data_IF_207223226325
#
_entry.id   IF_207223226325
#
_cell.length_a   1.000
_cell.length_b   1.000
_cell.length_c   1.000
_cell.angle_alpha   90.00
_cell.angle_beta   90.00
_cell.angle_gamma   90.00
#
_symmetry.space_group_name_H-M   'P 1'
#
loop_
_entity.id
_entity.type
_entity.pdbx_description
1 polymer ?
#
# COMPACT_ATOMS: atom_id res chain seq x y z
N UNK A 1 -25.38 -14.85 -13.28
CA UNK A 1 -24.39 -14.04 -12.51
C UNK A 1 -22.74 -14.26 -13.13
N UNK A 2 -22.04 -14.00 -13.44
CA UNK A 2 -20.61 -14.00 -14.01
C UNK A 2 -19.88 -14.05 -12.56
N UNK A 3 -19.53 -15.52 -12.05
CA UNK A 3 -18.79 -15.03 -10.46
C UNK A 3 -17.41 -14.30 -10.79
N UNK A 4 -16.98 -13.42 -10.08
CA UNK A 4 -15.88 -12.88 -10.32
C UNK A 4 -15.20 -13.25 -9.23
N UNK A 5 -13.81 -13.74 -9.43
CA UNK A 5 -13.46 -14.48 -8.41
C UNK A 5 -12.24 -13.31 -7.85
N UNK A 6 -12.39 -13.38 -6.30
CA UNK A 6 -11.24 -12.31 -5.61
C UNK A 6 -9.77 -12.50 -5.83
N UNK A 7 -9.25 -13.65 -6.73
CA UNK A 7 -8.34 -13.91 -6.65
C UNK A 7 -7.82 -13.44 -7.84
N UNK A 8 -8.21 -13.26 -8.71
CA UNK A 8 -7.96 -12.71 -10.28
C UNK A 8 -7.80 -11.07 -10.19
N UNK A 9 -7.03 -10.74 -9.99
CA UNK A 9 -6.71 -9.26 -10.10
C UNK A 9 -6.57 -8.97 -10.96
N UNK A 10 -6.31 -9.01 -12.37
CA UNK A 10 -6.81 -8.71 -13.10
C UNK A 10 -8.65 -8.22 -13.50
N UNK A 11 -9.11 -9.51 -13.93
CA UNK A 11 -10.62 -8.94 -13.70
C UNK A 11 -11.17 -7.93 -12.86
N UNK A 12 -10.36 -8.07 -11.40
CA UNK A 12 -10.97 -7.48 -10.22
C UNK A 12 -10.80 -6.39 -10.46
N UNK A 13 -9.49 -5.58 -11.16
CA UNK A 13 -9.02 -4.05 -11.35
C UNK A 13 -9.56 -3.69 -12.43
N UNK A 14 -10.13 -4.55 -13.15
CA UNK A 14 -10.83 -4.40 -14.66
C UNK A 14 -12.17 -3.63 -14.39
N UNK A 15 -12.95 -4.96 -13.54
CA UNK A 15 -14.25 -4.14 -12.90
C UNK A 15 -14.73 -2.72 -12.25
N UNK A 16 -13.15 -2.50 -11.24
CA UNK A 16 -13.23 -1.37 -10.80
C UNK A 16 -12.69 -0.02 -11.20
N UNK A 17 -12.15 -0.54 -12.77
CA UNK A 17 -11.89 0.70 -13.04
C UNK A 17 -12.65 1.05 -14.24
N UNK A 18 -13.75 0.17 -14.94
CA UNK A 18 -14.77 0.14 -15.71
C UNK A 18 -15.81 0.89 -15.35
N UNK A 19 -15.74 0.45 -14.03
CA UNK A 19 -17.51 1.22 -12.98
C UNK A 19 -16.94 2.17 -12.07
N UNK A 20 -15.76 2.70 -12.30
CA UNK A 20 -15.26 4.30 -11.83
C UNK A 20 -15.40 4.08 -10.18
N UNK A 21 -14.89 2.93 -9.56
CA UNK A 21 -14.32 2.73 -8.19
C UNK A 21 -13.36 3.20 -7.52
N UNK A 22 -12.34 3.20 -8.77
CA UNK A 22 -11.16 3.42 -8.34
C UNK A 22 -10.23 4.56 -8.82
N UNK A 23 -9.57 5.56 -8.25
CA UNK A 23 -9.05 6.68 -8.90
C UNK A 23 -7.08 6.23 -9.77
N UNK A 24 -7.53 6.49 -10.77
CA UNK A 24 -5.92 5.94 -11.67
C UNK A 24 -4.94 6.93 -10.81
N UNK A 25 -3.90 5.92 -10.79
CA UNK A 25 -2.33 6.86 -10.80
C UNK A 25 -2.09 8.28 -11.29
N UNK A 26 -2.57 9.50 -10.95
CA UNK A 26 -2.25 11.19 -11.73
C UNK A 26 -1.30 11.83 -10.77
N UNK A 27 -0.57 12.73 -11.39
CA UNK A 27 0.47 13.56 -10.50
C UNK A 27 -0.19 14.20 -9.44
N UNK A 28 -0.90 14.77 -9.88
CA UNK A 28 -2.74 15.48 -9.40
C UNK A 28 -2.88 15.29 -7.32
N UNK A 29 -3.18 13.93 -7.45
CA UNK A 29 -3.05 13.34 -6.26
C UNK A 29 -2.09 12.42 -6.16
N UNK A 30 -1.10 11.55 -6.32
CA UNK A 30 -0.05 10.83 -5.76
C UNK A 30 1.15 12.02 -5.42
N UNK A 31 1.07 13.02 -6.15
CA UNK A 31 2.40 14.04 -5.33
C UNK A 31 2.19 14.81 -3.97
N UNK A 32 0.96 14.75 -4.16
CA UNK A 32 0.12 15.60 -3.16
C UNK A 32 0.13 14.84 -1.73
N UNK A 33 -0.29 13.12 -1.97
CA UNK A 33 -0.94 12.26 -0.97
C UNK A 33 0.79 11.82 -0.33
N UNK A 34 2.18 11.61 -1.08
CA UNK A 34 2.73 10.75 -0.74
C UNK A 34 2.34 9.34 -1.02
N UNK A 35 1.83 9.05 -1.47
CA UNK A 35 0.92 7.49 -1.40
C UNK A 35 2.10 6.43 -2.10
N UNK A 36 2.74 6.50 -2.97
CA UNK A 36 3.71 5.75 -3.50
C UNK A 36 4.59 5.51 -2.51
N UNK A 37 5.08 7.03 -1.97
CA UNK A 37 6.41 6.70 -0.70
C UNK A 37 5.39 5.72 0.52
N UNK A 38 4.36 5.90 0.77
CA UNK A 38 3.48 4.96 2.02
C UNK A 38 3.11 3.19 1.60
N UNK A 39 3.23 3.43 0.31
CA UNK A 39 3.16 2.12 -0.39
C UNK A 39 4.65 1.40 -0.15
N UNK A 40 5.50 2.23 -0.60
CA UNK A 40 7.25 1.60 -1.29
C UNK A 40 7.89 1.30 0.54
N UNK A 41 7.56 2.37 1.30
CA UNK A 41 7.61 1.85 2.93
C UNK A 41 7.06 0.64 3.51
N UNK A 42 6.01 0.43 2.87
CA UNK A 42 5.37 -0.80 4.08
C UNK A 42 5.84 -2.02 2.90
N UNK A 43 5.94 -2.15 1.84
CA UNK A 43 6.98 -2.85 0.94
C UNK A 43 8.27 -3.59 1.65
N UNK A 44 8.63 -2.81 2.22
CA UNK A 44 10.41 -2.52 2.65
C UNK A 44 10.22 -3.08 3.91
N UNK A 45 9.28 -2.91 4.81
CA UNK A 45 9.04 -3.48 6.27
C UNK A 45 7.89 -4.48 5.88
N UNK A 46 7.88 -4.78 5.37
CA UNK A 46 7.26 -6.83 4.89
C UNK A 46 8.66 -7.39 4.78
N UNK A 47 8.87 -6.73 3.62
CA UNK A 47 10.26 -7.82 3.32
C UNK A 47 11.39 -8.17 4.31
N UNK A 48 11.47 -6.96 5.36
CA UNK A 48 12.05 -6.57 7.06
C UNK A 48 11.63 -7.90 7.37
N UNK A 49 10.35 -7.96 7.49
CA UNK A 49 9.48 -8.67 8.32
C UNK A 49 9.78 -10.44 7.81
N UNK A 50 10.09 -10.58 7.09
CA UNK A 50 9.85 -11.64 6.32
C UNK A 50 11.29 -12.55 6.27
N UNK A 51 12.39 -11.68 5.92
CA UNK A 51 13.91 -11.95 6.35
C UNK A 51 14.42 -11.88 7.76
N UNK A 52 13.73 -10.96 8.48
CA UNK A 52 14.77 -11.08 10.11
C UNK A 52 13.72 -11.27 10.66
N UNK A 53 12.40 -11.69 11.02
CA UNK A 53 11.28 -11.74 11.76
C UNK A 53 11.27 -11.46 13.11
N UNK A 54 12.70 -11.50 13.82
CA UNK A 54 12.76 -11.38 15.37
C UNK A 54 13.69 -10.13 15.47
N UNK A 55 13.94 -9.32 14.20
CA UNK A 55 14.69 -8.31 14.41
C UNK A 55 13.67 -7.13 14.93
N UNK A 56 14.70 -6.25 16.09
CA UNK A 56 14.02 -4.80 16.67
C UNK A 56 14.39 -3.61 15.57
N UNK A 57 12.97 -3.46 15.61
CA UNK A 57 12.28 -2.35 14.73
C UNK A 57 11.97 -0.90 15.68
N UNK A 58 12.43 -1.37 16.70
CA UNK A 58 12.35 -0.02 17.36
C UNK A 58 13.23 1.16 17.01
N UNK A 59 12.44 2.17 16.44
CA UNK A 59 13.77 3.97 16.11
C UNK A 59 14.30 3.45 15.07
N UNK A 60 13.39 2.49 13.56
CA UNK A 60 13.69 2.31 12.13
C UNK A 60 13.16 3.77 11.52
N UNK A 61 13.95 4.79 11.75
CA UNK A 61 13.42 5.85 10.57
C UNK A 61 13.85 5.38 9.29
N UNK A 62 13.94 6.95 8.43
CA UNK A 62 13.89 6.47 6.78
C UNK A 62 15.71 6.30 6.25
N UNK A 63 16.66 6.59 7.19
CA UNK A 63 17.80 6.57 6.52
C UNK A 63 18.21 5.66 6.79
N UNK A 64 17.66 4.85 8.20
CA UNK A 64 17.75 3.47 8.46
C UNK A 64 17.41 2.66 6.97
N UNK A 65 16.23 2.49 6.85
CA UNK A 65 15.81 1.73 5.87
C UNK A 65 16.21 1.86 4.21
N UNK A 66 16.87 3.20 4.30
CA UNK A 66 17.11 3.21 2.90
C UNK A 66 19.03 2.69 3.26
N UNK A 67 19.40 2.31 3.99
CA UNK A 67 20.64 1.69 4.21
C UNK A 67 20.52 0.06 4.28
N UNK A 68 19.03 -0.54 4.78
CA UNK A 68 18.69 -1.54 4.74
C UNK A 68 18.20 -1.87 3.06
N UNK A 69 17.74 -1.09 2.43
CA UNK A 69 17.71 -1.31 1.37
C UNK A 69 19.12 -1.65 -0.09
N UNK A 70 19.62 -0.90 0.44
CA UNK A 70 21.06 -0.65 -0.36
C UNK A 70 22.07 -2.37 0.17
N UNK A 71 21.65 -2.46 1.36
CA UNK A 71 22.10 -4.27 2.02
C UNK A 71 21.86 -4.91 1.35
N UNK A 72 20.13 -5.20 0.93
CA UNK A 72 19.46 -6.06 0.68
C UNK A 72 19.14 -5.78 -1.00
N UNK A 73 20.15 -5.19 -1.71
CA UNK A 73 19.67 -4.75 -2.89
C UNK A 73 19.06 -6.00 -4.06
N UNK A 74 20.04 -7.57 -3.76
CA UNK A 74 19.23 -8.60 -4.61
C UNK A 74 17.74 -8.77 -4.38
N UNK A 75 17.49 -8.89 -2.61
CA UNK A 75 16.04 -8.96 -2.09
C UNK A 75 15.18 -8.13 -2.61
N UNK A 76 15.67 -6.62 -2.78
CA UNK A 76 14.43 -5.94 -3.11
C UNK A 76 14.67 -5.60 -4.97
N UNK A 77 15.47 -5.94 -5.41
CA UNK A 77 14.92 -6.43 -6.73
C UNK A 77 14.61 -7.72 -7.46
N UNK A 78 14.50 -8.87 -7.00
CA UNK A 78 13.77 -10.04 -6.62
C UNK A 78 12.34 -9.78 -6.04
N UNK A 79 11.98 -9.04 -5.36
CA UNK A 79 10.26 -8.86 -5.09
C UNK A 79 10.34 -8.13 -5.71
N UNK A 80 10.81 -7.09 -6.52
CA UNK A 80 10.35 -5.81 -7.95
C UNK A 80 9.25 -4.68 -7.34
N UNK A 81 8.65 -4.92 -6.17
CA UNK A 81 7.34 -4.14 -5.65
C UNK A 81 8.38 -2.41 -5.51
N UNK A 82 9.31 -2.49 -4.80
CA UNK A 82 9.79 -1.29 -4.32
C UNK A 82 10.80 -0.57 -6.08
N UNK A 83 11.29 -1.41 -6.93
CA UNK A 83 11.74 -0.38 -7.70
C UNK A 83 10.52 -0.33 -8.63
N UNK A 84 9.75 -1.00 -8.62
CA UNK A 84 8.16 -0.47 -9.47
C UNK A 84 7.65 0.51 -8.97
N UNK A 85 7.85 0.45 -7.64
CA UNK A 85 7.05 2.05 -7.28
C UNK A 85 7.73 3.33 -7.66
N UNK A 86 8.95 2.83 -7.29
CA UNK A 86 9.92 4.06 -7.47
C UNK A 86 9.95 4.54 -9.02
N UNK A 87 9.94 3.60 -10.24
CA UNK A 87 9.81 3.92 -11.34
C UNK A 87 8.44 4.90 -11.69
N UNK A 88 7.40 4.00 -11.53
CA UNK A 88 5.71 4.65 -11.27
C UNK A 88 6.21 5.89 -10.58
N UNK A 89 6.68 6.32 -9.69
CA UNK A 89 6.79 7.53 -8.70
C UNK A 89 7.36 8.59 -10.16
N UNK A 90 8.87 7.78 -11.00
CA UNK A 90 9.46 8.75 -11.69
C UNK A 90 8.70 9.26 -12.96
N UNK A 91 8.09 8.35 -13.23
CA UNK A 91 7.29 8.55 -14.23
C UNK A 91 6.21 9.44 -14.03
N UNK A 92 5.31 9.42 -13.45
CA UNK A 92 4.26 9.62 -13.36
C UNK A 92 5.24 11.67 -12.67
N UNK A 93 5.74 11.94 -12.21
CA UNK A 93 6.54 12.92 -12.31
C UNK A 93 6.87 13.53 -12.99
N UNK A 94 7.25 12.87 -14.36
CA UNK A 94 7.76 12.76 -15.93
C UNK A 94 6.41 13.41 -16.51
N UNK A 95 5.74 12.63 -16.27
CA UNK A 95 4.62 12.42 -17.10
C UNK A 95 2.86 12.68 -17.12
N UNK A 96 3.47 13.37 -15.89
CA UNK A 96 1.89 13.59 -15.20
C UNK A 96 1.04 12.39 -14.74
N UNK A 97 0.97 10.84 -14.78
CA UNK A 97 0.17 10.03 -14.76
C UNK A 97 1.12 8.89 -15.55
N UNK A 98 0.90 7.33 -14.88
CA UNK A 98 1.17 6.18 -15.38
C UNK A 98 0.63 5.98 -16.16
N UNK A 99 1.04 4.86 -17.08
CA UNK A 99 0.27 3.76 -18.38
C UNK A 99 -0.28 2.65 -17.49
N UNK A 100 -1.13 2.61 -16.82
CA UNK A 100 -1.95 1.33 -15.81
C UNK A 100 -2.01 0.33 -17.15
N UNK A 101 -2.14 -0.04 -18.16
CA UNK A 101 -2.43 -1.24 -19.21
C UNK A 101 -0.77 -1.65 -19.11
N UNK A 102 0.17 -1.41 -18.93
CA UNK A 102 1.49 -1.33 -19.16
C UNK A 102 1.71 -2.53 -17.72
N UNK A 103 1.48 -1.99 -16.44
CA UNK A 103 1.39 -2.68 -15.06
C UNK A 103 0.95 -3.68 -15.13
N UNK A 104 1.70 -4.98 -14.36
CA UNK A 104 0.78 -6.20 -14.07
C UNK A 104 -0.16 -6.04 -13.25
N UNK A 105 -0.81 -6.91 -13.27
CA UNK A 105 -2.24 -7.03 -13.10
C UNK A 105 -2.17 -7.04 -11.48
N UNK A 106 -1.01 -7.47 -10.62
CA UNK A 106 -1.09 -7.46 -8.69
C UNK A 106 -0.42 -6.32 -8.65
N UNK A 107 0.19 -5.62 -9.92
CA UNK A 107 1.11 -4.27 -9.16
C UNK A 107 0.43 -3.05 -9.04
N UNK A 108 -0.93 -2.78 -10.02
CA UNK A 108 -2.05 -2.38 -10.22
C UNK A 108 -2.43 -1.93 -9.13
N UNK A 109 -2.61 -2.51 -7.98
CA UNK A 109 -3.34 -1.98 -6.77
C UNK A 109 -2.19 -1.49 -5.71
N UNK A 110 -1.10 -1.27 -5.95
CA UNK A 110 -0.11 -0.28 -5.24
C UNK A 110 -0.46 0.68 -5.92
N UNK A 111 -0.82 1.07 -6.89
CA UNK A 111 -0.80 2.49 -7.30
C UNK A 111 -2.34 3.03 -7.66
N UNK A 112 -3.19 2.54 -7.50
CA UNK A 112 -4.37 3.02 -7.20
C UNK A 112 -5.03 3.51 -5.89
N UNK A 113 -5.67 3.93 -5.66
CA UNK A 113 -6.87 4.22 -4.21
C UNK A 113 -8.13 4.26 -4.66
N UNK A 114 -9.40 3.70 -4.03
CA UNK A 114 -10.81 4.25 -4.70
C UNK A 114 -10.87 5.47 -4.59
N UNK A 115 -12.09 5.82 -5.67
CA UNK A 115 -12.63 7.07 -6.13
C UNK A 115 -12.87 7.59 -4.66
N UNK A 116 -12.54 8.90 -4.61
CA UNK A 116 -12.96 9.94 -3.23
C UNK A 116 -14.47 9.60 -3.01
N UNK A 117 -15.00 10.04 -3.78
CA UNK A 117 -16.17 10.81 -3.65
C UNK A 117 -17.04 9.57 -4.35
N UNK A 118 -16.83 8.28 -4.35
CA UNK A 118 -17.58 7.18 -4.58
C UNK A 118 -18.60 6.61 -3.65
N UNK A 119 -19.63 6.38 -3.45
CA UNK A 119 -20.55 5.76 -2.57
C UNK A 119 -19.59 4.51 -1.83
N UNK A 120 -19.26 3.95 -2.58
CA UNK A 120 -17.88 2.37 -2.48
C UNK A 120 -16.82 2.51 -1.89
N UNK A 121 -16.27 3.53 -1.93
CA UNK A 121 -15.23 4.02 -1.27
C UNK A 121 -14.42 3.54 -0.32
N UNK A 122 -15.32 3.28 0.37
CA UNK A 122 -14.71 2.47 1.67
C UNK A 122 -14.38 0.51 1.46
N UNK A 123 -15.36 0.25 0.96
CA UNK A 123 -15.59 -1.07 0.56
C UNK A 123 -14.49 -1.44 -0.93
N UNK A 124 -14.20 -0.52 -1.39
CA UNK A 124 -13.50 -0.18 -2.67
C UNK A 124 -11.55 -0.32 -1.83
N UNK A 125 -11.64 0.62 -0.84
CA UNK A 125 -10.35 0.32 -0.50
C UNK A 125 -10.10 -1.09 0.57
N UNK A 126 -11.56 -1.68 1.24
CA UNK A 126 -10.76 -2.43 1.90
C UNK A 126 -10.38 -3.91 0.83
N UNK A 127 -11.07 -3.70 -0.22
CA UNK A 127 -11.00 -4.76 -1.24
C UNK A 127 -9.33 -4.48 -2.09
N UNK A 128 -8.95 -3.49 -2.27
CA UNK A 128 -7.71 -2.98 -2.90
C UNK A 128 -6.52 -3.62 -1.27
N UNK A 129 -6.74 -3.34 0.23
CA UNK A 129 -5.86 -3.41 1.00
C UNK A 129 -5.97 -5.34 1.20
N UNK A 130 -6.69 -6.26 0.71
CA UNK A 130 -6.38 -7.23 0.79
C UNK A 130 -5.66 -7.54 -0.69
N UNK A 131 -5.48 -6.91 -1.64
CA UNK A 131 -4.42 -7.29 -2.66
C UNK A 131 -3.02 -6.49 -2.55
N UNK A 132 -3.33 -5.84 -1.53
CA UNK A 132 -1.80 -5.09 -0.89
C UNK A 132 -1.40 -5.32 0.72
N UNK A 133 -1.55 -6.84 1.29
CA UNK A 133 -1.21 -7.55 2.39
C UNK A 133 -0.82 -7.27 3.21
N UNK A 134 0.75 -6.38 2.29
CA UNK A 134 2.08 -5.62 2.87
C UNK A 134 1.64 -4.30 3.93
N UNK A 135 0.58 -3.77 3.39
CA UNK A 135 0.52 -2.54 3.93
C UNK A 135 -0.60 -2.81 4.94
N UNK A 136 0.34 -3.32 6.22
CA UNK A 136 -0.76 -3.20 7.49
C UNK A 136 -1.85 -1.93 7.81
N UNK A 137 -1.00 -1.09 7.62
CA UNK A 137 -1.45 0.46 7.91
C UNK A 137 -3.07 0.45 7.27
N UNK A 138 -3.08 0.38 5.82
CA UNK A 138 -3.84 0.12 5.42
C UNK A 138 -5.25 -0.80 5.76
N UNK A 139 -4.63 -2.27 5.99
CA UNK A 139 -5.33 -3.37 6.44
C UNK A 139 -5.87 -2.63 7.55
N UNK A 140 -5.14 -2.22 8.56
CA UNK A 140 -5.78 -1.33 9.49
C UNK A 140 -7.07 -0.74 9.63
N UNK A 141 -6.62 -0.17 8.65
CA UNK A 141 -7.45 1.52 8.39
C UNK A 141 -9.07 0.79 7.85
N UNK A 142 -8.55 -0.33 6.51
CA UNK A 142 -9.99 -0.52 6.04
C UNK A 142 -10.35 -2.19 6.05
N UNK A 143 -9.17 -2.78 6.37
CA UNK A 143 -9.74 -4.37 6.33
C UNK A 143 -9.41 -4.87 8.20
N UNK A 144 -10.03 -4.26 9.32
CA UNK A 144 -9.68 -4.67 10.38
C UNK A 144 -9.99 -6.60 10.30
N UNK A 145 -10.81 -7.10 10.35
CA UNK A 145 -11.01 -8.59 10.48
C UNK A 145 -9.37 -9.30 9.56
N UNK A 146 -8.71 -8.75 8.43
CA UNK A 146 -7.63 -9.09 7.50
C UNK A 146 -6.47 -8.89 8.08
N UNK A 147 -6.29 -7.44 8.96
CA UNK A 147 -5.22 -6.83 9.95
C UNK A 147 -5.30 -7.99 10.91
N UNK A 148 -6.12 -8.34 11.85
CA UNK A 148 -5.94 -8.90 13.06
C UNK A 148 -5.88 -9.97 13.03
N UNK A 149 -6.61 -10.91 12.04
CA UNK A 149 -5.75 -12.38 11.29
C UNK A 149 -4.39 -12.47 11.30
N UNK A 150 -3.66 -11.25 10.34
CA UNK A 150 -2.07 -11.32 10.08
C UNK A 150 -1.72 -11.05 11.56
N UNK A 151 -1.97 -10.02 12.21
CA UNK A 151 -1.19 -9.42 13.68
C UNK A 151 -1.52 -10.77 14.44
N UNK A 152 -2.34 -11.76 14.76
CA UNK A 152 -1.95 -13.32 15.68
C UNK A 152 -1.18 -13.88 14.93
N UNK A 153 -0.70 -13.78 13.78
CA UNK A 153 0.48 -14.93 13.24
C UNK A 153 1.90 -13.74 13.81
N UNK A 154 1.91 -12.99 14.09
CA UNK A 154 3.42 -11.97 13.94
C UNK A 154 3.94 -12.26 15.06
N UNK A 155 5.25 -12.46 15.22
CA UNK A 155 6.18 -12.58 16.26
C UNK A 155 6.02 -11.28 17.34
N UNK A 156 6.37 -11.22 18.30
CA UNK A 156 5.92 -10.22 19.52
C UNK A 156 7.09 -8.56 19.26
N UNK A 157 7.62 -9.12 18.08
CA UNK A 157 8.95 -7.53 18.11
C UNK A 157 8.32 -6.96 17.17
N UNK A 158 7.87 -7.91 15.68
CA UNK A 158 7.12 -7.05 15.11
C UNK A 158 5.43 -6.46 15.29
N UNK A 159 5.08 -7.24 16.35
CA UNK A 159 3.65 -6.29 16.59
C UNK A 159 3.73 -5.48 17.54
N UNK A 160 4.83 -5.30 18.14
CA UNK A 160 5.53 -4.07 19.14
C UNK A 160 5.71 -2.89 17.49
N UNK A 161 5.98 -3.26 16.96
CA UNK A 161 6.95 -2.15 15.70
C UNK A 161 5.53 -2.02 14.71
N UNK A 162 4.47 -2.84 14.75
CA UNK A 162 2.97 -2.52 13.72
C UNK A 162 2.53 -1.59 15.02
N UNK A 163 2.46 -1.57 15.99
CA UNK A 163 2.03 -0.85 16.88
C UNK A 163 2.49 0.53 17.05
N UNK A 164 3.72 0.72 17.05
CA UNK A 164 4.72 2.20 16.93
C UNK A 164 4.33 3.00 15.69
N UNK A 165 4.04 1.82 14.26
CA UNK A 165 3.88 2.43 12.99
C UNK A 165 2.53 3.15 13.04
N UNK A 166 2.13 2.52 13.70
CA UNK A 166 0.28 2.58 13.72
C UNK A 166 -0.06 3.91 14.71
N UNK A 167 0.43 4.47 15.34
CA UNK A 167 0.63 5.39 16.57
C UNK A 167 1.14 6.37 15.72
N UNK A 168 2.26 6.30 15.25
CA UNK A 168 2.85 7.36 14.31
C UNK A 168 2.26 8.24 13.34
N UNK A 169 2.19 6.86 12.22
CA UNK A 169 1.06 7.62 11.44
C UNK A 169 -0.45 7.38 11.26
N UNK A 170 -1.56 7.17 11.63
CA UNK A 170 -2.35 7.01 10.97
C UNK A 170 -3.18 7.35 12.84
N UNK A 171 -3.26 6.96 13.86
CA UNK A 171 -3.95 6.80 15.00
C UNK A 171 -3.38 8.18 15.43
N UNK A 172 -2.24 9.01 14.85
CA UNK A 172 -1.97 10.18 15.46
C UNK A 172 -2.90 11.28 14.90
N UNK A 173 -3.28 11.13 13.69
CA UNK A 173 -4.31 11.82 13.39
C UNK A 173 -5.06 11.13 11.71
N UNK A 174 -6.37 10.47 12.81
CA UNK A 174 -7.38 9.75 11.74
C UNK A 174 -7.67 10.17 10.64
N UNK A 175 -8.44 11.65 10.41
CA UNK A 175 -8.22 12.27 9.50
C UNK A 175 -8.05 12.64 8.62
N UNK A 176 -6.83 13.61 8.63
CA UNK A 176 -5.72 14.25 7.82
C UNK A 176 -5.23 13.08 7.23
N UNK A 177 -4.73 11.48 7.86
CA UNK A 177 -4.28 10.76 7.21
C UNK A 177 -5.41 10.14 5.99
N UNK A 178 -6.76 10.22 6.43
CA UNK A 178 -7.81 9.72 4.85
C UNK A 178 -7.86 10.68 4.26
N UNK A 179 -7.45 11.61 4.84
CA UNK A 179 -7.90 13.42 3.69
C UNK A 179 -6.58 12.50 2.79
N UNK A 180 -5.70 12.61 3.50
CA UNK A 180 -4.22 12.95 2.68
C UNK A 180 -4.04 11.71 1.41
N UNK A 181 -4.04 10.60 2.12
CA UNK A 181 -3.66 9.22 1.48
C UNK A 181 -4.97 8.90 0.39
N UNK A 182 -6.19 9.01 0.60
CA UNK A 182 -7.24 8.39 0.28
C UNK A 182 -8.38 9.23 -0.21
N UNK A 183 -8.17 10.65 -0.30
CA UNK A 183 -9.54 11.50 -0.16
C UNK A 183 -10.31 11.74 0.43
N UNK A 184 -10.30 11.12 1.72
CA UNK A 184 -11.85 10.59 2.17
C UNK A 184 -11.87 11.78 3.47
N UNK A 185 -12.85 12.69 3.37
CA UNK A 185 -13.25 13.46 4.33
C UNK A 185 -14.49 12.94 4.65
N UNK A 186 -14.45 13.09 6.47
CA UNK A 186 -16.06 12.74 7.34
C UNK A 186 -16.61 13.67 7.35
#
# INVERSE_FOLDING_TARGET
VSYLSIKDADKVFKFLAATGRIELPRASWIEASGYLEHRAEMVVRALIRDTEPNRNLTDVDKVWLQTWIHGHADLIAQDGNFPFLNAAKREIAQLGHLKIEDVPPRQRFLVVRAKPEHPDAWLTNQLISDFVPQDFVSRYVFNKPGFYKDYESYSDAWRSHVVDVLKTTYLKDKAAFRARLYGLTD
#
